data_IF_130193060834
#
_entry.id   IF_130193060834
#
_cell.length_a   1.000
_cell.length_b   1.000
_cell.length_c   1.000
_cell.angle_alpha   90.00
_cell.angle_beta   90.00
_cell.angle_gamma   90.00
#
_symmetry.space_group_name_H-M   'P 1'
#
loop_
_entity.id
_entity.type
_entity.pdbx_description
1 polymer ?
#
# COMPACT_ATOMS: atom_id res chain seq x y z
N UNK A 1 22.25 -17.38 -27.21
CA UNK A 1 22.42 -16.16 -26.47
C UNK A 1 21.06 -15.78 -25.71
N UNK A 2 20.45 -15.91 -24.65
CA UNK A 2 19.49 -15.45 -24.00
C UNK A 2 18.77 -14.14 -25.23
N UNK A 3 17.36 -14.21 -24.95
CA UNK A 3 16.83 -13.44 -25.78
C UNK A 3 16.96 -11.67 -24.93
N UNK A 4 17.20 -10.74 -25.26
CA UNK A 4 16.70 -8.88 -24.63
C UNK A 4 15.88 -9.43 -23.68
N UNK A 5 14.79 -9.74 -24.30
CA UNK A 5 13.29 -10.04 -23.69
C UNK A 5 13.61 -11.25 -22.37
N UNK A 6 13.71 -11.96 -22.67
CA UNK A 6 13.66 -12.88 -21.34
C UNK A 6 14.29 -12.83 -20.16
N UNK A 7 15.64 -11.79 -20.73
CA UNK A 7 16.24 -10.85 -19.71
C UNK A 7 15.10 -9.94 -19.10
N UNK A 8 15.06 -9.59 -19.69
CA UNK A 8 14.05 -8.06 -19.14
C UNK A 8 12.86 -8.53 -18.30
N UNK A 9 12.69 -9.85 -19.15
CA UNK A 9 11.26 -9.82 -17.94
C UNK A 9 11.35 -10.90 -16.59
N UNK A 10 12.69 -11.28 -16.81
CA UNK A 10 13.30 -12.24 -15.65
C UNK A 10 13.73 -10.94 -14.46
N UNK A 11 14.37 -10.05 -14.98
CA UNK A 11 14.84 -8.90 -13.91
C UNK A 11 13.15 -8.32 -13.77
N UNK A 12 12.43 -8.09 -14.30
CA UNK A 12 11.45 -6.98 -14.39
C UNK A 12 10.58 -8.14 -13.01
N UNK A 13 10.26 -9.15 -13.22
CA UNK A 13 9.59 -10.32 -12.39
C UNK A 13 9.98 -10.00 -10.93
N UNK A 14 11.52 -10.31 -10.73
CA UNK A 14 12.53 -10.18 -9.69
C UNK A 14 12.19 -9.11 -9.09
N UNK A 15 12.61 -7.58 -9.72
CA UNK A 15 12.47 -6.06 -9.17
C UNK A 15 10.78 -6.21 -8.67
N UNK A 16 9.53 -6.37 -9.49
CA UNK A 16 8.44 -6.28 -8.91
C UNK A 16 7.81 -6.86 -7.84
N UNK A 17 8.16 -8.38 -8.01
CA UNK A 17 8.40 -9.31 -6.25
C UNK A 17 8.64 -8.39 -5.35
N UNK A 18 10.17 -8.05 -5.44
CA UNK A 18 10.80 -7.48 -4.62
C UNK A 18 10.57 -5.95 -3.84
N UNK A 19 9.77 -5.62 -4.68
CA UNK A 19 8.99 -4.00 -4.73
C UNK A 19 7.89 -4.18 -3.53
N UNK A 20 6.91 -5.19 -4.57
CA UNK A 20 5.53 -5.78 -3.44
C UNK A 20 5.85 -6.58 -2.14
N UNK A 21 6.85 -7.72 -1.98
CA UNK A 21 7.03 -8.04 -0.78
C UNK A 21 9.10 -7.61 -0.50
N UNK A 22 9.15 -6.18 -0.38
CA UNK A 22 10.15 -5.50 -0.09
C UNK A 22 10.52 -6.38 1.21
N UNK A 23 12.11 -7.09 0.85
CA UNK A 23 12.67 -7.67 1.51
C UNK A 23 14.04 -6.70 2.15
N UNK A 24 14.46 -7.12 3.33
CA UNK A 24 15.53 -6.57 3.83
C UNK A 24 16.20 -5.52 3.13
N UNK A 25 16.41 -6.13 1.82
CA UNK A 25 17.65 -5.26 1.11
C UNK A 25 16.94 -3.96 0.54
N UNK A 26 16.12 -4.71 0.09
CA UNK A 26 15.18 -2.95 -0.55
C UNK A 26 14.73 -1.98 0.15
N UNK A 27 14.65 -2.45 1.57
CA UNK A 27 14.14 -1.80 2.33
C UNK A 27 15.23 -0.44 3.45
N UNK A 28 15.86 -1.15 3.48
CA UNK A 28 17.49 -0.81 3.47
C UNK A 28 18.67 -0.22 2.45
N UNK A 29 17.82 0.16 1.51
CA UNK A 29 18.22 0.60 0.23
C UNK A 29 16.84 2.05 -0.03
N UNK A 30 16.24 2.00 0.78
CA UNK A 30 15.04 3.14 0.47
C UNK A 30 13.89 2.74 -0.58
N UNK A 31 13.80 1.62 -1.00
CA UNK A 31 13.31 1.20 -2.21
C UNK A 31 11.60 0.67 -1.52
N UNK A 32 10.99 1.76 -1.02
CA UNK A 32 9.94 0.94 -0.48
C UNK A 32 8.64 2.20 -0.58
N UNK A 33 7.35 2.20 -0.81
CA UNK A 33 6.37 3.50 -1.32
C UNK A 33 6.47 3.72 -0.52
N UNK A 34 7.01 3.76 0.83
CA UNK A 34 6.99 4.91 2.21
C UNK A 34 7.80 5.93 1.87
N UNK A 35 9.48 5.61 1.14
CA UNK A 35 10.19 6.00 1.26
C UNK A 35 9.93 6.84 0.46
N UNK A 36 9.58 6.63 -0.55
CA UNK A 36 9.65 7.15 -1.94
C UNK A 36 8.43 8.29 -2.36
N UNK A 37 7.31 8.15 -0.98
CA UNK A 37 6.52 8.87 -1.00
C UNK A 37 6.39 9.71 0.26
N UNK A 38 7.38 9.56 0.83
CA UNK A 38 7.70 10.33 2.34
C UNK A 38 6.99 11.61 2.35
N UNK A 39 7.01 12.54 1.50
CA UNK A 39 6.45 13.91 1.52
C UNK A 39 5.43 14.02 1.37
N UNK A 40 4.66 13.40 0.49
CA UNK A 40 3.20 13.04 0.27
C UNK A 40 2.31 12.79 1.77
N UNK A 41 3.17 11.62 2.07
CA UNK A 41 2.32 10.58 3.93
C UNK A 41 2.45 11.68 4.68
N UNK A 42 3.97 12.50 5.04
CA UNK A 42 3.58 13.07 6.27
C UNK A 42 4.65 11.77 7.08
N UNK A 43 4.15 12.65 8.22
CA UNK A 43 4.92 11.37 9.97
C UNK A 43 3.89 11.07 10.05
N UNK A 44 3.97 9.33 10.59
CA UNK A 44 3.17 8.53 11.10
C UNK A 44 3.37 8.94 12.57
N UNK A 45 3.96 9.57 13.44
CA UNK A 45 4.36 9.72 14.44
C UNK A 45 3.22 10.88 14.80
N UNK A 46 2.94 11.83 13.84
CA UNK A 46 1.95 12.89 13.80
C UNK A 46 0.82 12.58 13.87
N UNK A 47 0.30 11.78 12.85
CA UNK A 47 -1.17 11.71 12.47
C UNK A 47 -1.16 10.01 11.68
N UNK A 48 -0.78 9.11 12.45
CA UNK A 48 -1.19 7.80 12.51
C UNK A 48 -2.30 7.27 11.39
N UNK A 49 -3.30 7.11 11.54
CA UNK A 49 -4.73 7.06 10.72
C UNK A 49 -4.40 7.60 9.44
N UNK A 50 -4.35 8.91 9.14
CA UNK A 50 -4.12 9.90 8.50
C UNK A 50 -2.78 9.10 7.27
N UNK A 51 -1.71 9.07 8.17
CA UNK A 51 -0.29 8.71 7.33
C UNK A 51 -0.85 7.06 6.46
N UNK A 52 -1.67 6.54 7.39
CA UNK A 52 -1.66 5.35 6.84
C UNK A 52 -2.91 5.15 5.62
N UNK A 53 -3.97 6.13 5.43
CA UNK A 53 -5.18 5.97 4.30
C UNK A 53 -4.34 6.38 3.23
N UNK A 54 -3.37 7.26 3.42
CA UNK A 54 -2.64 7.96 2.45
C UNK A 54 -2.04 7.00 1.55
N UNK A 55 -1.60 5.79 2.78
CA UNK A 55 -0.34 5.27 2.62
C UNK A 55 -0.66 3.78 2.01
N UNK A 56 -1.79 3.12 2.40
CA UNK A 56 -2.12 2.10 1.43
C UNK A 56 -2.98 2.91 0.21
N UNK A 57 -3.58 3.55 -0.10
CA UNK A 57 -4.27 4.38 -1.15
C UNK A 57 -3.23 4.42 -2.30
N UNK A 58 -1.94 5.38 -1.51
CA UNK A 58 -0.64 5.53 -2.39
C UNK A 58 -0.12 3.97 -3.22
N UNK A 59 0.08 2.67 -1.92
CA UNK A 59 0.85 1.45 -2.66
C UNK A 59 -0.42 0.69 -3.14
N UNK A 60 -1.52 1.08 -3.50
CA UNK A 60 -2.74 -0.03 -4.36
C UNK A 60 -1.89 1.12 -5.93
N UNK A 61 -2.26 2.14 -5.82
CA UNK A 61 -1.88 2.96 -7.35
C UNK A 61 -0.18 2.85 -7.98
N UNK A 62 0.38 2.62 -7.03
CA UNK A 62 1.91 2.13 -7.31
C UNK A 62 2.07 0.34 -7.50
N UNK A 63 1.04 -0.43 -7.15
CA UNK A 63 1.57 -1.70 -7.48
C UNK A 63 0.77 -1.61 -8.42
N UNK A 64 -0.60 -1.30 -8.78
CA UNK A 64 -1.41 -1.31 -10.10
C UNK A 64 -0.75 -1.02 -11.39
N UNK A 65 0.58 -0.16 -10.87
CA UNK A 65 0.82 0.39 -12.02
C UNK A 65 2.33 -0.13 -12.58
N UNK A 66 2.10 -1.59 -11.87
CA UNK A 66 3.48 -2.76 -12.49
C UNK A 66 3.40 -3.13 -13.73
N UNK A 67 2.28 -3.67 -13.61
CA UNK A 67 2.14 -4.42 -15.20
C UNK A 67 2.08 -3.23 -16.28
N UNK A 68 1.62 -1.91 -15.92
CA UNK A 68 2.09 -0.55 -17.10
C UNK A 68 3.16 -0.64 -17.57
N UNK A 69 3.61 -0.46 -16.09
CA UNK A 69 5.81 -0.46 -16.27
C UNK A 69 6.47 -1.67 -16.78
N UNK A 70 5.83 -2.72 -16.70
CA UNK A 70 6.26 -3.82 -17.64
C UNK A 70 6.19 -3.89 -19.01
N UNK A 71 4.86 -3.22 -19.82
CA UNK A 71 4.24 -2.94 -21.07
C UNK A 71 5.60 -1.95 -21.40
N UNK A 72 5.79 -0.55 -20.71
CA UNK A 72 6.69 0.12 -20.97
C UNK A 72 7.81 -0.32 -21.11
N UNK A 73 8.63 -0.81 -20.02
CA UNK A 73 9.93 -1.21 -20.14
C UNK A 73 10.37 -2.18 -21.44
N UNK A 74 9.15 -3.14 -21.39
CA UNK A 74 9.38 -4.00 -22.84
C UNK A 74 9.21 -3.60 -24.33
N UNK A 75 8.34 -1.98 -24.18
CA UNK A 75 8.61 -1.40 -25.69
C UNK A 75 10.37 -0.93 -25.61
N UNK A 76 11.05 -0.22 -24.71
CA UNK A 76 12.31 -0.11 -24.55
C UNK A 76 13.59 -1.01 -24.76
N UNK A 77 13.06 -2.50 -24.15
CA UNK A 77 13.71 -3.66 -24.07
C UNK A 77 13.97 -4.69 -25.56
N UNK A 78 12.58 -4.81 -26.12
CA UNK A 78 12.63 -5.09 -27.64
C UNK A 78 11.67 -4.42 -28.34
N UNK A 79 12.47 -3.71 -28.63
CA UNK A 79 12.16 -2.51 -29.69
C UNK A 79 11.40 -3.07 -31.56
N UNK A 80 12.26 -4.17 -31.55
CA UNK A 80 11.62 -5.05 -32.45
C UNK A 80 9.97 -5.46 -32.61
N UNK A 81 9.66 -5.68 -31.15
CA UNK A 81 8.63 -6.08 -31.39
C UNK A 81 7.02 -4.36 -31.53
N UNK A 82 8.22 -3.58 -32.11
CA UNK A 82 7.11 -2.11 -32.20
C UNK A 82 6.12 -2.27 -31.01
N UNK A 83 5.80 -2.77 -29.98
CA UNK A 83 5.12 -2.28 -28.82
C UNK A 83 4.59 -0.93 -28.77
N UNK A 84 5.37 0.20 -29.53
CA UNK A 84 5.14 1.59 -29.09
C UNK A 84 3.79 1.60 -30.25
N UNK A 85 3.42 0.87 -31.37
CA UNK A 85 2.31 1.25 -32.12
C UNK A 85 1.67 0.03 -32.55
N UNK A 86 0.83 0.57 -30.90
CA UNK A 86 -0.55 -0.43 -30.51
C UNK A 86 -1.52 -0.80 -32.12
N UNK A 87 -1.53 -0.04 -32.87
CA UNK A 87 -2.15 -0.63 -34.26
C UNK A 87 -1.54 -1.73 -34.97
N UNK A 88 -0.21 -2.11 -34.72
CA UNK A 88 0.69 -3.45 -35.16
C UNK A 88 0.91 -4.61 -34.00
N UNK A 89 0.62 -4.43 -33.16
CA UNK A 89 0.96 -5.15 -31.89
C UNK A 89 0.09 -6.96 -31.86
N UNK A 90 0.26 -7.56 -31.61
CA UNK A 90 -0.31 -9.04 -31.84
C UNK A 90 -1.60 -8.66 -30.32
N UNK A 91 -2.16 -9.46 -30.69
CA UNK A 91 -3.56 -9.37 -29.68
C UNK A 91 -3.37 -9.53 -28.19
N UNK A 92 -2.27 -10.60 -27.93
CA UNK A 92 -1.84 -10.96 -26.71
C UNK A 92 -1.80 -9.49 -26.16
N UNK A 93 -0.69 -9.18 -26.84
CA UNK A 93 -0.02 -7.75 -26.18
C UNK A 93 -0.90 -6.50 -25.78
N UNK A 94 -1.86 -6.16 -27.15
CA UNK A 94 -3.49 -5.61 -27.06
C UNK A 94 -4.22 -5.62 -25.70
N UNK A 95 -4.16 -6.94 -25.30
CA UNK A 95 -5.26 -7.76 -24.48
C UNK A 95 -4.67 -7.03 -22.73
N UNK A 96 -3.40 -7.30 -22.90
CA UNK A 96 -2.02 -7.51 -21.65
C UNK A 96 -2.50 -5.63 -21.48
N UNK A 97 -1.87 -4.86 -22.76
CA UNK A 97 -2.16 -3.24 -22.39
C UNK A 97 -3.29 -3.18 -21.44
N UNK A 98 -3.94 -3.66 -22.38
CA UNK A 98 -5.84 -2.87 -21.86
C UNK A 98 -6.19 -3.42 -20.30
N UNK A 99 -5.96 -4.70 -20.20
CA UNK A 99 -5.80 -5.01 -18.80
C UNK A 99 -5.19 -4.33 -17.58
N UNK A 100 -3.77 -4.04 -17.99
CA UNK A 100 -2.90 -2.63 -17.62
C UNK A 100 -3.50 -1.72 -17.16
N UNK A 101 -4.09 -1.06 -18.38
CA UNK A 101 -4.48 0.00 -18.56
C UNK A 101 -5.85 0.31 -17.35
N UNK A 102 -7.04 -1.07 -17.64
CA UNK A 102 -8.17 -0.81 -16.84
C UNK A 102 -7.92 -1.50 -15.09
N UNK A 103 -6.70 -1.90 -15.00
CA UNK A 103 -6.60 -2.16 -13.73
C UNK A 103 -5.87 -0.92 -12.92
N UNK A 104 -5.66 -0.11 -13.33
CA UNK A 104 -4.61 1.55 -13.06
C UNK A 104 -6.23 2.48 -13.35
N UNK A 105 -6.84 2.26 -13.49
CA UNK A 105 -7.77 3.01 -14.22
C UNK A 105 -9.07 3.04 -12.40
N UNK A 106 -9.14 1.74 -12.56
CA UNK A 106 -9.77 0.96 -11.48
C UNK A 106 -9.26 1.84 -10.30
N UNK A 107 -8.06 1.13 -9.99
CA UNK A 107 -7.78 1.98 -8.56
C UNK A 107 -7.39 3.29 -8.79
N UNK A 108 -7.36 3.98 -9.48
CA UNK A 108 -7.51 5.57 -9.64
C UNK A 108 -8.75 5.81 -9.00
N UNK A 109 -10.33 5.52 -9.49
CA UNK A 109 -11.48 5.44 -9.61
C UNK A 109 -11.85 5.09 -7.97
N UNK A 110 -11.02 4.36 -7.40
CA UNK A 110 -11.55 4.05 -6.15
C UNK A 110 -10.74 4.75 -5.35
N UNK A 111 -9.59 5.41 -5.45
CA UNK A 111 -8.95 6.51 -4.08
C UNK A 111 -9.40 7.30 -4.66
N UNK A 112 -10.07 7.88 -5.91
CA UNK A 112 -10.82 8.93 -5.93
C UNK A 112 -12.09 9.00 -5.51
N UNK A 113 -12.79 7.78 -5.25
CA UNK A 113 -13.96 8.04 -4.28
C UNK A 113 -13.83 7.84 -3.08
N UNK A 114 -12.73 7.52 -2.27
CA UNK A 114 -12.09 7.58 -1.24
C UNK A 114 -12.28 8.55 -0.77
N UNK A 115 -11.66 9.61 -1.66
CA UNK A 115 -11.00 10.85 -1.31
C UNK A 115 -12.18 11.89 -1.48
N UNK A 116 -13.32 11.65 -2.42
CA UNK A 116 -14.67 12.79 -2.65
C UNK A 116 -15.19 13.02 -1.19
N UNK A 117 -15.10 11.96 -0.30
CA UNK A 117 -15.77 11.77 0.98
C UNK A 117 -14.94 11.86 2.14
N UNK A 118 -14.19 12.41 2.39
CA UNK A 118 -13.23 13.02 2.99
C UNK A 118 -12.12 11.56 3.79
N UNK A 119 -12.36 10.68 3.04
CA UNK A 119 -11.75 9.19 3.29
C UNK A 119 -13.00 8.59 4.13
N UNK A 120 -14.13 8.86 4.64
CA UNK A 120 -14.89 7.85 5.30
C UNK A 120 -15.06 6.70 4.34
N UNK A 121 -15.69 6.64 3.44
CA UNK A 121 -15.61 5.16 2.50
C UNK A 121 -14.34 4.22 2.33
N UNK A 122 -12.99 4.54 3.19
CA UNK A 122 -11.83 4.30 2.58
C UNK A 122 -12.16 3.36 3.93
N UNK A 123 -11.59 1.83 3.44
CA UNK A 123 -11.35 0.19 4.84
C UNK A 123 -11.37 0.94 6.12
N UNK A 124 -9.92 1.43 6.37
CA UNK A 124 -9.42 1.30 7.85
C UNK A 124 -10.69 2.84 8.83
N UNK A 125 -11.08 3.95 7.81
CA UNK A 125 -12.29 4.55 7.81
C UNK A 125 -13.81 3.78 8.81
N UNK A 126 -13.83 3.05 7.91
CA UNK A 126 -15.27 2.13 8.00
C UNK A 126 -14.72 1.09 9.62
N UNK A 127 -13.48 0.63 9.31
CA UNK A 127 -13.19 -0.14 10.15
C UNK A 127 -13.23 0.53 11.94
N UNK A 128 -12.86 2.21 12.41
CA UNK A 128 -12.81 2.98 13.07
C UNK A 128 -14.35 3.58 13.21
N UNK A 129 -15.19 3.28 12.79
CA UNK A 129 -16.67 3.55 12.60
C UNK A 129 -17.06 2.67 13.39
N UNK A 130 -16.67 0.96 12.88
CA UNK A 130 -17.41 -0.07 14.42
C UNK A 130 -17.23 -0.02 15.61
N UNK A 131 -15.43 1.22 15.77
CA UNK A 131 -15.24 1.59 16.71
C UNK A 131 -16.12 2.82 17.97
N UNK A 132 -17.33 3.65 17.23
CA UNK A 132 -17.73 4.54 17.00
C UNK A 132 -18.64 4.34 18.60
N UNK A 133 -18.36 4.81 19.46
CA UNK A 133 -18.68 4.75 20.89
C UNK A 133 -19.19 5.81 21.44
N UNK A 134 -19.79 6.53 22.52
CA UNK A 134 -19.55 8.11 23.42
C UNK A 134 -18.31 7.66 24.33
N UNK A 135 -17.77 8.50 24.19
CA UNK A 135 -18.35 9.84 24.16
C UNK A 135 -17.57 10.29 22.67
N UNK A 136 -17.39 9.23 21.16
CA UNK A 136 -17.22 9.26 20.27
C UNK A 136 -18.25 9.69 18.81
N UNK A 137 -17.95 10.80 18.35
CA UNK A 137 -19.53 11.21 17.88
C UNK A 137 -19.20 10.59 16.16
N UNK A 138 -17.95 10.31 15.61
CA UNK A 138 -17.85 9.96 14.39
C UNK A 138 -15.89 9.08 14.35
N UNK A 139 -16.13 8.30 13.29
CA UNK A 139 -14.43 7.56 12.85
C UNK A 139 -13.45 8.76 13.39
N UNK A 140 -13.66 9.95 12.88
CA UNK A 140 -12.63 10.77 12.77
C UNK A 140 -12.58 11.12 14.41
N UNK A 141 -13.75 11.25 15.30
CA UNK A 141 -13.03 11.77 16.70
C UNK A 141 -12.17 10.39 17.24
N UNK A 142 -12.37 9.16 16.83
CA UNK A 142 -11.83 8.06 17.23
C UNK A 142 -9.91 7.57 16.58
N UNK A 143 -9.99 8.64 15.14
CA UNK A 143 -8.92 8.54 15.15
C UNK A 143 -7.90 9.53 15.48
N UNK A 144 -8.37 10.91 15.86
CA UNK A 144 -7.75 11.66 16.65
C UNK A 144 -7.42 11.22 18.30
N UNK A 145 -8.02 10.46 18.96
CA UNK A 145 -8.08 9.79 19.77
C UNK A 145 -6.79 8.43 20.04
N UNK A 146 -7.22 7.88 19.00
CA UNK A 146 -5.80 7.43 18.32
C UNK A 146 -4.33 8.09 17.98
N UNK A 147 -4.58 8.84 17.38
CA UNK A 147 -3.47 10.11 16.82
C UNK A 147 -2.90 10.42 18.10
N UNK A 148 -3.31 10.97 18.88
CA UNK A 148 -3.03 11.31 20.36
C UNK A 148 -2.08 10.16 21.11
N UNK A 149 -2.69 9.19 21.17
CA UNK A 149 -2.31 7.91 22.31
C UNK A 149 -1.30 7.52 21.60
N UNK A 150 -1.21 6.98 20.34
CA UNK A 150 -0.09 6.66 19.53
C UNK A 150 1.62 7.79 19.67
N UNK A 151 1.38 9.02 19.85
CA UNK A 151 2.50 9.96 20.10
C UNK A 151 2.85 9.46 22.00
N UNK A 152 2.68 8.59 22.59
CA UNK A 152 2.77 8.54 23.90
C UNK A 152 4.21 7.58 23.52
N UNK A 153 5.17 7.82 24.39
CA UNK A 153 6.54 7.16 24.39
C UNK A 153 6.06 5.53 24.96
N UNK A 154 4.88 5.39 25.60
CA UNK A 154 4.90 3.90 26.46
C UNK A 154 4.51 2.53 25.46
N UNK A 155 4.50 3.06 23.75
CA UNK A 155 4.19 2.14 22.85
C UNK A 155 4.44 1.50 22.56
N UNK A 156 4.62 -0.38 22.58
CA UNK A 156 5.32 -0.95 22.27
C UNK A 156 4.96 -1.20 20.31
N UNK A 157 6.29 -1.49 19.76
CA UNK A 157 6.05 -1.35 18.66
C UNK A 157 7.11 -2.82 18.16
N UNK A 158 6.99 -3.64 17.11
CA UNK A 158 7.80 -4.53 16.61
C UNK A 158 7.66 -5.31 15.44
N UNK A 159 8.54 -5.25 14.57
CA UNK A 159 8.95 -5.90 13.13
C UNK A 159 9.06 -4.12 11.94
N UNK A 160 8.78 -4.56 10.97
CA UNK A 160 9.52 -3.43 9.78
C UNK A 160 8.06 -2.41 9.68
N UNK A 161 8.54 -1.34 9.32
CA UNK A 161 7.67 -0.55 9.16
C UNK A 161 6.11 -0.41 8.32
N UNK A 162 6.27 -1.06 7.05
CA UNK A 162 5.33 -1.92 6.68
C UNK A 162 4.45 -2.89 6.95
N UNK A 163 5.17 -3.81 7.72
CA UNK A 163 4.88 -5.14 8.58
C UNK A 163 5.20 -5.37 10.09
N UNK A 164 4.39 -4.49 10.97
CA UNK A 164 4.43 -4.34 12.23
C UNK A 164 2.90 -4.61 12.98
N UNK A 165 3.84 -5.21 14.41
CA UNK A 165 2.75 -5.51 15.03
C UNK A 165 2.87 -4.14 15.89
N UNK A 166 1.95 -3.07 16.81
CA UNK A 166 1.89 -1.81 17.41
C UNK A 166 0.78 -1.80 18.60
N UNK A 167 1.12 -2.08 20.00
CA UNK A 167 0.24 -1.93 20.85
C UNK A 167 0.50 -0.30 21.57
N UNK A 168 -0.92 0.06 21.87
CA UNK A 168 -0.67 0.69 22.54
C UNK A 168 -1.42 0.74 23.78
N UNK A 169 -1.94 2.10 24.59
CA UNK A 169 -1.94 1.81 25.98
C UNK A 169 -3.90 1.23 25.65
N UNK A 170 -4.31 1.12 24.95
CA UNK A 170 -5.93 1.02 24.36
C UNK A 170 -5.90 -0.06 23.07
N UNK A 171 -5.01 0.08 22.47
CA UNK A 171 -4.98 -0.62 21.20
C UNK A 171 -3.78 -1.52 20.74
N UNK A 172 -4.15 -2.17 19.68
CA UNK A 172 -3.45 -3.40 19.07
C UNK A 172 -3.30 -3.33 17.68
N UNK A 173 -2.59 -2.52 16.74
CA UNK A 173 -2.56 -2.51 15.70
C UNK A 173 -1.26 -3.69 14.89
N UNK A 174 -2.04 -4.02 14.04
CA UNK A 174 -1.42 -5.42 12.75
C UNK A 174 -1.42 -4.53 11.49
N UNK A 175 0.09 -3.83 11.27
CA UNK A 175 0.12 -2.81 9.59
C UNK A 175 0.87 -3.83 9.19
N UNK A 176 -0.45 -3.98 7.59
CA UNK A 176 0.58 -4.80 6.50
C UNK A 176 0.54 -3.73 5.42
N UNK A 177 0.88 -4.38 4.00
CA UNK A 177 1.30 -3.96 3.22
C UNK A 177 0.11 -3.15 2.91
N UNK A 178 -0.93 -3.85 2.41
CA UNK A 178 -2.25 -3.26 2.15
C UNK A 178 -3.58 -2.78 3.41
N UNK A 179 -3.78 -3.56 4.53
CA UNK A 179 -4.48 -3.26 5.14
C UNK A 179 -3.87 -2.89 6.92
N UNK A 180 -4.60 -2.30 7.25
CA UNK A 180 -4.31 -1.97 9.07
C UNK A 180 -5.20 -2.76 9.89
N UNK A 181 -5.35 -3.98 10.55
CA UNK A 181 -6.01 -4.35 11.72
C UNK A 181 -6.22 -3.76 13.18
N UNK A 182 -7.20 -3.55 13.27
CA UNK A 182 -7.29 -3.14 14.89
C UNK A 182 -8.21 -3.86 15.69
N UNK A 183 -7.70 -3.70 17.03
CA UNK A 183 -8.29 -4.17 18.14
C UNK A 183 -8.62 -3.37 18.98
N UNK A 184 -9.18 -3.37 20.33
CA UNK A 184 -9.33 -2.46 21.49
C UNK A 184 -8.44 -3.70 22.33
N UNK A 185 -7.49 -3.57 23.49
CA UNK A 185 -6.85 -4.65 23.95
C UNK A 185 -7.23 -5.31 24.92
N UNK A 186 -8.36 -4.46 25.28
CA UNK A 186 -9.65 -5.09 26.17
C UNK A 186 -10.55 -6.34 25.83
N UNK A 187 -10.07 -6.45 24.11
CA UNK A 187 -10.91 -7.59 23.71
C UNK A 187 -9.81 -8.80 22.96
N UNK A 188 -8.16 -8.14 23.36
CA UNK A 188 -7.58 -9.38 22.75
C UNK A 188 -6.72 -10.28 24.50
N UNK A 189 -6.96 -11.36 24.13
CA UNK A 189 -6.23 -12.09 24.88
C UNK A 189 -4.76 -12.51 24.71
N UNK A 190 -3.63 -12.14 25.64
CA UNK A 190 -2.56 -12.80 25.03
C UNK A 190 -2.43 -14.39 25.86
N UNK A 191 -1.26 -15.04 24.85
CA UNK A 191 -1.29 -16.21 25.42
C UNK A 191 0.49 -16.39 25.21
N UNK A 192 0.94 -16.80 25.95
CA UNK A 192 2.40 -17.41 25.50
C UNK A 192 2.34 -18.50 25.40
N UNK A 193 3.09 -18.81 24.27
CA UNK A 193 3.43 -20.08 23.97
C UNK A 193 4.51 -20.77 23.95
N UNK A 194 5.16 -21.88 24.88
CA UNK A 194 7.03 -22.58 24.40
C UNK A 194 6.98 -22.96 23.47
#
# INVERSE_FOLDING_TARGET
MESPELSFTLAYIVLSFCFVFTPTEFRSAGLTVQNLFSSRLGSEDVGFIQYHIRRTSITILVHSALPLGYYMGMCVAAPEKNLGYIYQVSDNWRAFLLLSLCLQLVSWIIVFYWSRGRWHNHPISKMLQAHVQPPFSSWGSVAVSINTEFRHIDKFATGAPGARVIVTDTWVFKVTTYHIYMALQSDCHVTVTE
#
